data_IF_206762788650
#
_entry.id   IF_206762788650
#
_cell.length_a   1.000
_cell.length_b   1.000
_cell.length_c   1.000
_cell.angle_alpha   90.00
_cell.angle_beta   90.00
_cell.angle_gamma   90.00
#
_symmetry.space_group_name_H-M   'P 1'
#
loop_
_entity.id
_entity.type
_entity.pdbx_description
1 polymer ?
#
# COMPACT_ATOMS: atom_id res chain seq x y z
N UNK A 1 25.42 -22.55 -5.30
CA UNK A 1 23.71 -21.84 -4.32
C UNK A 1 23.14 -20.85 -5.27
N UNK A 2 22.23 -20.69 -5.85
CA UNK A 2 21.38 -19.33 -6.55
C UNK A 2 20.16 -19.30 -5.37
N UNK A 3 20.87 -17.85 -4.67
CA UNK A 3 19.95 -17.57 -3.48
C UNK A 3 18.67 -17.11 -4.72
N UNK A 4 17.52 -17.96 -4.33
CA UNK A 4 16.33 -17.04 -4.81
C UNK A 4 16.02 -16.53 -3.87
N UNK A 5 16.05 -14.82 -4.04
CA UNK A 5 15.53 -14.18 -3.09
C UNK A 5 14.09 -14.27 -2.73
N UNK A 6 14.14 -14.99 -1.27
CA UNK A 6 12.94 -14.73 -0.72
C UNK A 6 11.75 -13.58 -0.79
N UNK A 7 10.84 -14.92 -1.92
CA UNK A 7 9.62 -13.94 -2.30
C UNK A 7 9.23 -13.45 -1.03
N UNK A 8 9.35 -12.08 -1.18
CA UNK A 8 8.17 -11.34 0.30
C UNK A 8 6.88 -11.91 0.18
N UNK A 9 6.39 -11.85 0.93
CA UNK A 9 4.83 -12.52 0.69
C UNK A 9 4.21 -11.23 0.16
N UNK A 10 3.38 -10.86 -1.06
CA UNK A 10 2.88 -10.42 -1.65
C UNK A 10 2.26 -9.09 -0.91
N UNK A 11 1.40 -9.74 0.14
CA UNK A 11 0.36 -9.11 1.13
C UNK A 11 1.23 -8.36 2.26
N UNK A 12 2.46 -8.66 2.28
CA UNK A 12 3.07 -8.13 3.55
C UNK A 12 3.82 -6.73 2.81
N UNK A 13 4.34 -7.20 1.21
CA UNK A 13 4.31 -5.59 0.47
C UNK A 13 3.43 -4.46 0.30
N UNK A 14 2.02 -4.96 0.40
CA UNK A 14 1.01 -4.35 0.14
C UNK A 14 0.74 -3.84 0.95
N UNK A 15 1.09 -4.32 2.61
CA UNK A 15 0.26 -3.22 3.62
C UNK A 15 1.47 -2.90 4.22
N UNK A 16 2.50 -3.01 3.71
CA UNK A 16 3.84 -1.69 3.78
C UNK A 16 3.69 -0.89 3.23
N UNK A 17 3.16 -0.59 2.24
CA UNK A 17 2.60 0.43 0.76
C UNK A 17 1.49 1.30 1.31
N UNK A 18 0.77 0.38 2.06
CA UNK A 18 -0.63 1.01 2.35
C UNK A 18 -0.28 2.04 4.00
N UNK A 19 0.72 1.38 4.52
CA UNK A 19 1.12 1.93 5.91
C UNK A 19 1.84 3.45 5.39
N UNK A 20 3.11 3.42 4.27
CA UNK A 20 3.72 4.25 3.72
C UNK A 20 2.48 5.39 3.00
N UNK A 21 1.81 5.09 2.82
CA UNK A 21 1.17 6.37 2.15
C UNK A 21 -0.42 6.64 2.76
N UNK A 22 -0.50 5.97 3.77
CA UNK A 22 -1.71 6.53 5.04
C UNK A 22 -0.75 7.64 5.99
N UNK A 23 0.63 7.45 6.16
CA UNK A 23 1.66 8.27 6.70
C UNK A 23 1.51 9.80 6.02
N UNK A 24 1.94 9.34 4.69
CA UNK A 24 2.50 10.33 3.46
C UNK A 24 1.35 11.51 3.76
N UNK A 25 0.07 10.91 3.47
CA UNK A 25 -0.85 11.95 2.96
C UNK A 25 -1.90 12.66 4.06
N UNK A 26 -1.62 11.49 5.62
CA UNK A 26 -1.81 12.20 6.42
C UNK A 26 -1.22 13.40 7.31
N UNK A 27 0.47 12.95 7.30
CA UNK A 27 1.27 14.06 7.47
C UNK A 27 0.84 15.21 6.40
N UNK A 28 0.77 14.77 5.26
CA UNK A 28 0.95 15.80 3.97
C UNK A 28 -0.36 16.84 4.12
N UNK A 29 -1.14 15.88 4.74
CA UNK A 29 -2.91 16.72 4.68
C UNK A 29 -2.83 18.06 6.12
N UNK A 30 -1.98 17.42 7.39
CA UNK A 30 -1.81 18.12 8.64
C UNK A 30 -1.10 19.56 8.00
N UNK A 31 0.03 18.84 7.20
CA UNK A 31 1.25 20.44 7.06
C UNK A 31 0.79 21.25 6.30
N UNK A 32 -0.64 21.34 5.54
CA UNK A 32 -1.34 22.56 4.76
C UNK A 32 -2.47 22.44 5.38
N UNK A 33 -2.83 22.40 6.75
CA UNK A 33 -3.77 22.63 7.64
C UNK A 33 -5.34 22.41 7.10
N UNK A 34 -5.33 20.91 6.39
CA UNK A 34 -6.51 20.34 6.76
C UNK A 34 -6.85 19.72 8.13
N UNK A 35 -8.24 20.02 8.48
CA UNK A 35 -8.35 19.24 9.83
C UNK A 35 -8.18 17.90 10.12
N UNK A 36 -7.26 17.68 11.36
CA UNK A 36 -6.92 16.54 11.62
C UNK A 36 -7.88 15.05 11.31
N UNK A 37 -9.28 15.37 11.48
CA UNK A 37 -10.59 13.90 11.48
C UNK A 37 -10.33 14.10 9.96
N UNK A 38 -10.82 14.89 9.31
CA UNK A 38 -10.99 14.79 7.93
C UNK A 38 -9.55 14.45 7.38
N UNK A 39 -7.96 14.68 7.88
CA UNK A 39 -7.30 14.60 7.24
C UNK A 39 -6.87 12.78 7.72
N UNK A 40 -7.81 12.49 8.99
CA UNK A 40 -7.29 10.51 9.14
C UNK A 40 -8.52 10.19 7.93
N UNK A 41 -9.28 10.57 8.13
CA UNK A 41 -10.85 9.75 7.27
C UNK A 41 -10.15 9.70 6.03
N UNK A 42 -9.62 10.81 5.25
CA UNK A 42 -8.90 10.87 4.08
C UNK A 42 -8.05 9.93 3.61
N UNK A 43 -6.87 10.01 4.57
CA UNK A 43 -5.46 9.10 4.61
C UNK A 43 -5.88 7.52 4.73
N UNK A 44 -6.91 7.28 5.69
CA UNK A 44 -7.24 5.81 5.76
C UNK A 44 -8.17 5.34 4.73
N UNK A 45 -8.99 5.99 3.94
CA UNK A 45 -9.69 5.54 3.22
C UNK A 45 -8.81 5.17 1.82
N UNK A 46 -7.94 6.32 1.84
CA UNK A 46 -6.95 6.13 0.23
C UNK A 46 -5.97 5.46 0.58
N UNK A 47 -5.37 5.06 1.57
CA UNK A 47 -4.17 3.94 2.13
C UNK A 47 -5.32 2.45 2.23
N UNK A 48 -6.92 2.08 2.36
CA UNK A 48 -7.15 0.75 2.46
C UNK A 48 -7.59 0.76 1.26
N UNK A 49 -7.88 1.74 0.33
CA UNK A 49 -8.25 1.51 -0.96
C UNK A 49 -6.93 1.08 -2.40
N UNK A 50 -5.78 1.60 -1.63
CA UNK A 50 -4.30 1.14 -2.42
C UNK A 50 -3.75 -0.14 -1.91
N UNK A 51 -4.39 -0.70 -0.63
CA UNK A 51 -3.97 -1.71 0.03
C UNK A 51 -5.04 -2.84 -0.94
N UNK A 52 -6.18 -2.43 -0.78
CA UNK A 52 -7.07 -3.56 -1.60
C UNK A 52 -6.14 -3.44 -3.07
N UNK A 53 -6.01 -2.55 -3.81
CA UNK A 53 -5.77 -2.23 -5.09
C UNK A 53 -4.49 -3.32 -5.32
N UNK A 54 -2.87 -2.90 -4.51
CA UNK A 54 -1.94 -3.75 -4.74
C UNK A 54 -2.07 -5.06 -4.35
N UNK A 55 -3.20 -5.55 -3.16
CA UNK A 55 -3.38 -6.32 -2.78
C UNK A 55 -3.72 -7.87 -4.04
N UNK A 56 -5.01 -7.11 -4.62
CA UNK A 56 -5.75 -7.78 -5.38
C UNK A 56 -4.87 -8.11 -6.92
N UNK A 57 -3.78 -6.90 -7.39
CA UNK A 57 -3.05 -6.86 -8.89
C UNK A 57 -2.47 -7.76 -8.31
N UNK A 58 -1.70 -8.05 -7.27
CA UNK A 58 -0.09 -9.26 -7.28
C UNK A 58 -0.86 -10.58 -7.67
N UNK A 59 -2.29 -10.91 -7.80
CA UNK A 59 -2.27 -12.07 -8.22
C UNK A 59 -2.46 -12.40 -9.83
N UNK A 60 -2.11 -11.35 -10.49
CA UNK A 60 -1.88 -11.23 -12.33
C UNK A 60 -0.53 -11.50 -12.49
N UNK A 61 0.57 -12.62 -12.09
CA UNK A 61 1.29 -12.95 -12.07
C UNK A 61 1.29 -14.16 -13.54
N UNK A 62 1.29 -13.63 -14.29
CA UNK A 62 1.02 -15.12 -15.59
C UNK A 62 1.56 -16.01 -15.67
N UNK A 63 1.77 -17.11 -15.10
CA UNK A 63 2.84 -18.31 -15.07
C UNK A 63 3.32 -18.10 -16.70
N UNK A 64 4.49 -18.31 -17.08
CA UNK A 64 5.10 -18.81 -18.31
C UNK A 64 4.03 -19.98 -18.62
N UNK A 65 3.10 -19.28 -19.56
CA UNK A 65 2.43 -20.76 -20.50
C UNK A 65 3.35 -21.60 -21.08
N UNK A 66 4.06 -22.38 -21.00
CA UNK A 66 5.11 -23.23 -21.76
C UNK A 66 4.27 -24.89 -21.55
#
# INVERSE_FOLDING_TARGET
MHLRMPSIDHGVQSFAWAIVFFLILWLGMLAVGVSGGTALILSLVAAGAIFLFVRLSGEDRPGPRS
#
